data_IF_367421187729
#
_entry.id   IF_367421187729
#
_cell.length_a   1.000
_cell.length_b   1.000
_cell.length_c   1.000
_cell.angle_alpha   90.00
_cell.angle_beta   90.00
_cell.angle_gamma   90.00
#
_symmetry.space_group_name_H-M   'P 1'
#
loop_
_entity.id
_entity.type
_entity.pdbx_description
1 polymer ?
#
# COMPACT_ATOMS: atom_id res chain seq x y z
N UNK A 1 -59.65 -8.89 -0.90
CA UNK A 1 -59.81 -8.10 0.71
C UNK A 1 -58.97 -8.99 1.47
N UNK A 2 -57.65 -8.36 1.79
CA UNK A 2 -56.45 -8.13 2.96
C UNK A 2 -56.85 -9.24 3.66
N UNK A 3 -56.17 -10.48 4.06
CA UNK A 3 -55.85 -10.61 4.78
C UNK A 3 -54.54 -10.18 5.48
N UNK A 4 -54.48 -9.04 6.18
CA UNK A 4 -53.43 -8.16 7.36
C UNK A 4 -53.44 -9.34 8.42
N UNK A 5 -52.26 -10.11 8.08
CA UNK A 5 -51.29 -10.54 9.34
C UNK A 5 -50.85 -9.38 10.43
N UNK A 6 -51.28 -9.58 11.19
CA UNK A 6 -50.58 -8.66 12.88
C UNK A 6 -49.77 -9.09 13.17
N UNK A 7 -48.23 -8.68 13.06
CA UNK A 7 -47.24 -8.30 14.03
C UNK A 7 -47.47 -8.36 14.55
N UNK A 8 -47.78 -9.45 15.65
CA UNK A 8 -47.74 -9.41 16.97
C UNK A 8 -46.65 -9.31 18.05
N UNK A 9 -45.97 -8.34 18.86
CA UNK A 9 -45.64 -7.44 19.72
C UNK A 9 -45.45 -8.68 20.93
N UNK A 10 -45.20 -9.66 20.70
CA UNK A 10 -45.26 -10.93 21.35
C UNK A 10 -44.16 -10.96 22.22
N UNK A 11 -43.64 -10.44 23.61
CA UNK A 11 -42.50 -10.30 24.76
C UNK A 11 -41.59 -12.01 24.01
N UNK A 12 -40.65 -11.14 23.56
CA UNK A 12 -39.42 -12.41 23.45
C UNK A 12 -39.33 -12.85 24.72
N UNK A 13 -38.54 -14.14 25.27
CA UNK A 13 -38.30 -14.76 26.22
C UNK A 13 -37.36 -14.07 26.32
N UNK A 14 -36.76 -12.78 26.95
CA UNK A 14 -35.95 -11.59 27.22
C UNK A 14 -35.37 -10.88 26.79
N UNK A 15 -34.72 -10.26 26.98
CA UNK A 15 -34.92 -8.39 26.24
C UNK A 15 -33.68 -8.83 24.79
N UNK A 16 -33.74 -8.22 23.72
CA UNK A 16 -32.49 -8.48 22.51
C UNK A 16 -32.62 -7.41 22.27
N UNK A 17 -31.23 -7.13 21.81
CA UNK A 17 -30.61 -6.13 20.63
C UNK A 17 -30.71 -6.79 19.22
N UNK A 18 -31.72 -5.45 18.34
CA UNK A 18 -31.10 -5.81 16.87
C UNK A 18 -30.08 -5.09 16.17
N UNK A 19 -28.84 -5.65 16.56
CA UNK A 19 -27.74 -5.05 15.68
C UNK A 19 -27.46 -4.66 14.13
N UNK A 20 -28.15 -3.77 13.62
CA UNK A 20 -27.41 -3.34 12.27
C UNK A 20 -26.54 -2.57 12.37
N UNK A 21 -25.67 -2.97 11.14
CA UNK A 21 -24.33 -2.46 11.25
C UNK A 21 -24.11 -2.10 9.31
N UNK A 22 -24.30 -0.62 9.32
CA UNK A 22 -23.80 -0.27 8.31
C UNK A 22 -22.07 0.02 7.69
N UNK A 23 -21.53 -0.47 6.86
CA UNK A 23 -20.44 -0.55 6.73
C UNK A 23 -19.78 -0.51 5.21
N UNK A 24 -18.95 -0.13 4.51
CA UNK A 24 -18.51 -0.15 3.36
C UNK A 24 -17.99 -1.36 3.08
N UNK A 25 -18.95 -1.68 1.94
CA UNK A 25 -18.66 -3.71 1.67
C UNK A 25 -17.27 -3.95 1.04
N UNK A 26 -16.27 -3.12 0.90
CA UNK A 26 -14.80 -3.17 0.38
C UNK A 26 -14.17 -3.44 2.01
N UNK A 27 -14.53 -3.65 3.00
CA UNK A 27 -14.27 -3.96 4.26
C UNK A 27 -14.07 -5.52 4.09
N UNK A 28 -14.94 -6.19 3.06
CA UNK A 28 -15.20 -7.83 3.29
C UNK A 28 -15.64 -8.64 4.75
N UNK A 29 -15.84 -8.21 5.95
CA UNK A 29 -16.35 -8.22 7.03
C UNK A 29 -16.93 -9.67 6.89
N UNK A 30 -16.56 -10.84 7.81
CA UNK A 30 -17.22 -12.22 7.65
C UNK A 30 -17.92 -12.08 9.06
N UNK A 31 -17.97 -11.53 10.41
CA UNK A 31 -17.91 -11.88 11.38
C UNK A 31 -17.88 -10.39 11.82
N UNK A 32 -18.93 -10.02 13.24
CA UNK A 32 -18.65 -9.06 13.85
C UNK A 32 -18.66 -9.55 15.48
N UNK A 33 -18.01 -8.61 15.89
CA UNK A 33 -17.65 -8.83 17.45
C UNK A 33 -18.83 -7.25 18.17
N UNK A 34 -19.64 -8.04 19.19
CA UNK A 34 -20.42 -7.47 20.06
C UNK A 34 -20.46 -7.28 21.33
N UNK A 35 -20.46 -5.58 21.79
CA UNK A 35 -20.30 -6.05 23.18
C UNK A 35 -21.02 -4.88 24.08
N UNK A 36 -21.43 -4.56 25.32
CA UNK A 36 -21.42 -3.50 25.51
C UNK A 36 -21.74 -3.04 27.05
N UNK A 37 -22.04 -2.10 27.40
CA UNK A 37 -21.76 -1.34 28.90
C UNK A 37 -23.53 -0.60 29.25
N UNK A 38 -24.43 -1.25 30.70
CA UNK A 38 -25.52 -1.06 30.70
C UNK A 38 -25.46 -0.02 31.92
N UNK A 39 -25.62 1.13 32.00
CA UNK A 39 -25.68 2.28 33.28
C UNK A 39 -25.85 2.10 34.03
N UNK A 40 -26.71 0.71 34.44
CA UNK A 40 -26.99 0.27 35.93
C UNK A 40 -27.72 -1.38 36.00
N UNK A 41 -26.64 -1.67 34.95
CA UNK A 41 -26.59 -3.43 34.85
C UNK A 41 -25.18 -3.94 34.62
N UNK A 42 -25.77 -5.34 34.25
CA UNK A 42 -24.05 -6.17 34.19
C UNK A 42 -23.87 -6.06 32.76
N UNK A 43 -22.69 -5.75 31.87
CA UNK A 43 -22.18 -5.68 30.58
C UNK A 43 -22.58 -6.82 30.02
N UNK A 44 -22.48 -6.76 28.66
CA UNK A 44 -22.82 -7.90 27.81
C UNK A 44 -21.97 -8.03 27.08
N UNK A 45 -21.94 -9.42 26.01
CA UNK A 45 -20.77 -9.71 25.28
C UNK A 45 -19.63 -10.24 25.76
N UNK A 46 -18.33 -10.41 25.03
CA UNK A 46 -18.31 -9.93 23.88
C UNK A 46 -19.40 -11.56 22.81
N UNK A 47 -19.51 -11.14 21.93
CA UNK A 47 -20.69 -11.96 21.19
C UNK A 47 -20.25 -11.96 20.13
N UNK A 48 -19.85 -13.12 19.03
CA UNK A 48 -19.37 -13.01 17.75
C UNK A 48 -19.96 -13.62 17.31
N UNK A 49 -20.81 -13.04 16.08
CA UNK A 49 -21.72 -13.21 15.03
C UNK A 49 -21.08 -13.02 13.29
N UNK A 50 -21.84 -14.02 12.71
CA UNK A 50 -22.30 -15.24 12.46
C UNK A 50 -21.07 -15.99 13.46
N UNK A 51 -21.48 -17.00 13.93
CA UNK A 51 -20.20 -18.04 14.99
C UNK A 51 -19.18 -18.35 13.87
N UNK A 52 -19.51 -18.79 12.70
CA UNK A 52 -18.62 -19.21 11.71
C UNK A 52 -18.80 -18.24 10.32
N UNK A 53 -17.46 -18.46 9.97
CA UNK A 53 -17.05 -17.11 8.85
C UNK A 53 -17.55 -17.66 7.87
N UNK A 54 -18.89 -18.21 7.36
CA UNK A 54 -19.02 -19.22 5.84
C UNK A 54 -19.29 -18.63 5.01
N UNK A 55 -19.21 -16.77 5.36
CA UNK A 55 -19.58 -15.87 4.23
C UNK A 55 -19.53 -14.27 4.65
N UNK A 56 -19.23 -13.69 3.48
CA UNK A 56 -19.30 -11.75 3.36
C UNK A 56 -21.00 -11.70 3.92
N UNK A 57 -20.05 -10.83 5.28
CA UNK A 57 -21.42 -9.88 5.69
C UNK A 57 -21.73 -8.77 4.44
N UNK A 58 -23.14 -8.49 4.48
CA UNK A 58 -23.85 -7.75 3.87
C UNK A 58 -24.03 -6.01 5.09
N UNK A 59 -23.62 -5.03 4.26
CA UNK A 59 -23.89 -3.79 4.82
C UNK A 59 -25.58 -3.73 5.41
N UNK A 60 -25.79 -3.25 6.24
CA UNK A 60 -27.21 -3.21 6.78
C UNK A 60 -27.98 -4.73 7.36
N UNK A 61 -27.01 -5.77 7.20
CA UNK A 61 -27.49 -6.82 7.92
C UNK A 61 -27.88 -6.66 9.55
N UNK A 62 -28.47 -7.60 9.82
CA UNK A 62 -29.40 -7.55 11.48
C UNK A 62 -28.92 -8.63 12.09
N UNK A 63 -28.34 -8.61 13.51
CA UNK A 63 -27.97 -9.66 13.84
C UNK A 63 -28.64 -9.01 15.49
N UNK A 64 -28.91 -10.79 16.34
CA UNK A 64 -29.92 -10.28 17.17
C UNK A 64 -28.80 -10.88 18.61
N UNK A 65 -28.85 -9.86 19.40
CA UNK A 65 -28.13 -10.36 20.69
C UNK A 65 -29.31 -10.09 21.53
N UNK A 66 -28.85 -11.26 22.30
CA UNK A 66 -29.95 -11.26 23.45
C UNK A 66 -29.19 -11.04 25.09
N UNK A 67 -29.69 -10.09 25.49
CA UNK A 67 -29.21 -9.39 26.78
C UNK A 67 -29.80 -10.49 27.92
N UNK A 68 -28.62 -10.64 29.07
CA UNK A 68 -29.08 -11.45 30.22
C UNK A 68 -30.22 -10.68 31.10
N UNK A 69 -31.10 -11.22 31.46
CA UNK A 69 -31.96 -11.50 32.30
C UNK A 69 -32.01 -9.76 33.81
N UNK A 70 -32.81 -8.60 33.97
CA UNK A 70 -32.41 -7.70 35.02
C UNK A 70 -32.38 -6.31 34.48
N UNK A 71 -32.89 -6.04 32.79
CA UNK A 71 -32.53 -5.16 32.04
C UNK A 71 -33.75 -3.78 32.91
N UNK A 72 -33.48 -3.37 33.22
CA UNK A 72 -34.68 -1.89 33.48
C UNK A 72 -35.17 -0.87 32.27
N UNK A 73 -36.57 -1.07 32.29
CA UNK A 73 -36.89 -0.40 31.68
C UNK A 73 -36.58 1.48 31.42
N UNK A 74 -36.25 1.92 30.48
CA UNK A 74 -35.53 3.52 29.87
C UNK A 74 -33.84 3.82 30.61
N UNK A 75 -33.40 2.22 30.77
CA UNK A 75 -31.61 2.42 31.22
C UNK A 75 -31.25 2.47 29.59
N UNK A 76 -30.16 3.38 29.58
CA UNK A 76 -29.67 3.73 28.34
C UNK A 76 -28.21 2.02 28.45
N UNK A 77 -28.06 2.03 27.08
CA UNK A 77 -27.03 1.12 27.31
C UNK A 77 -25.84 1.35 26.01
N UNK A 78 -24.59 1.34 25.90
CA UNK A 78 -23.69 1.96 25.18
C UNK A 78 -23.54 0.69 24.53
N UNK A 79 -23.50 0.22 23.40
CA UNK A 79 -23.21 -0.74 22.01
C UNK A 79 -22.03 -0.43 21.52
N UNK A 80 -21.21 -1.34 21.57
CA UNK A 80 -19.81 -1.47 20.86
C UNK A 80 -20.06 -2.97 19.89
N UNK A 81 -19.37 -2.20 18.57
CA UNK A 81 -18.82 -3.51 17.51
C UNK A 81 -17.92 -3.35 16.57
N UNK A 82 -17.23 -4.08 16.50
CA UNK A 82 -16.29 -4.57 15.54
C UNK A 82 -16.80 -5.36 14.89
N UNK A 83 -16.00 -5.18 13.36
CA UNK A 83 -16.29 -5.79 12.15
C UNK A 83 -14.96 -6.62 12.05
N UNK A 84 -14.50 -7.81 12.07
CA UNK A 84 -14.12 -8.52 11.60
C UNK A 84 -13.73 -9.30 10.29
N UNK A 85 -12.43 -9.51 10.18
CA UNK A 85 -11.86 -10.61 8.61
C UNK A 85 -11.22 -11.37 8.81
N UNK A 86 -11.42 -12.86 8.95
CA UNK A 86 -10.46 -13.85 8.89
C UNK A 86 -10.10 -13.65 10.32
N UNK A 87 -11.12 -13.45 11.44
CA UNK A 87 -10.32 -13.15 12.81
C UNK A 87 -10.07 -12.01 13.33
N UNK A 88 -9.58 -11.07 12.42
CA UNK A 88 -8.70 -9.69 12.48
C UNK A 88 -10.01 -8.46 12.71
N UNK A 89 -9.81 -7.81 13.38
CA UNK A 89 -10.75 -6.37 13.68
C UNK A 89 -10.15 -5.60 12.52
N UNK A 90 -10.98 -5.35 11.42
CA UNK A 90 -10.51 -4.04 10.25
C UNK A 90 -11.77 -2.59 10.64
N UNK A 91 -12.41 -2.77 11.48
CA UNK A 91 -13.40 -2.15 11.28
C UNK A 91 -13.91 -1.72 13.38
N UNK A 92 -14.64 -0.74 13.15
CA UNK A 92 -15.17 -0.42 14.73
C UNK A 92 -16.55 0.31 14.70
N UNK A 93 -17.81 0.24 15.48
CA UNK A 93 -18.66 1.36 15.78
C UNK A 93 -19.16 1.13 16.80
N UNK A 94 -19.34 2.41 17.41
CA UNK A 94 -20.80 2.69 18.53
C UNK A 94 -21.64 3.23 18.80
N UNK A 95 -22.76 2.92 19.10
CA UNK A 95 -24.07 3.75 19.40
C UNK A 95 -24.42 3.03 20.92
N UNK A 96 -25.50 4.10 20.67
CA UNK A 96 -26.12 4.41 22.32
C UNK A 96 -27.61 4.01 22.00
N UNK A 97 -28.32 3.37 22.82
CA UNK A 97 -29.81 2.81 22.85
C UNK A 97 -30.33 2.76 24.40
N UNK A 98 -31.69 3.13 24.38
CA UNK A 98 -32.91 2.81 25.23
C UNK A 98 -33.19 1.45 25.46
N UNK A 99 -32.93 0.63 26.29
CA UNK A 99 -33.34 -0.44 26.60
C UNK A 99 -34.98 -0.73 27.36
N UNK A 100 -35.57 -1.63 26.80
CA UNK A 100 -37.06 -2.16 27.36
C UNK A 100 -36.80 -3.38 27.94
N UNK A 101 -36.86 -4.10 28.94
CA UNK A 101 -37.81 -5.20 29.33
C UNK A 101 -38.83 -5.84 28.90
N UNK A 102 -38.19 -6.93 28.24
CA UNK A 102 -38.90 -8.02 27.52
C UNK A 102 -39.26 -7.81 26.11
N UNK A 103 -38.70 -6.79 25.58
CA UNK A 103 -38.77 -6.29 23.90
C UNK A 103 -37.56 -6.28 23.49
N UNK A 104 -37.88 -6.76 22.30
CA UNK A 104 -36.63 -6.53 21.11
C UNK A 104 -36.28 -4.96 20.55
N UNK A 105 -34.98 -4.71 20.70
CA UNK A 105 -34.62 -2.91 20.87
C UNK A 105 -33.65 -2.81 19.76
N UNK A 106 -34.16 -2.51 18.68
CA UNK A 106 -33.06 -1.99 17.08
C UNK A 106 -32.22 -0.95 17.65
N UNK A 107 -30.69 -1.13 17.17
CA UNK A 107 -29.86 -0.14 17.28
C UNK A 107 -29.29 -0.40 15.88
N UNK A 108 -29.01 0.22 15.13
CA UNK A 108 -28.15 0.68 13.91
C UNK A 108 -27.22 1.44 14.33
N UNK A 109 -25.96 1.23 13.72
CA UNK A 109 -24.89 1.63 14.11
C UNK A 109 -23.59 1.37 12.38
N UNK A 110 -22.85 2.46 12.23
CA UNK A 110 -21.79 2.55 11.26
C UNK A 110 -20.63 2.03 11.18
N UNK A 111 -19.86 1.20 10.85
CA UNK A 111 -18.42 0.82 11.44
C UNK A 111 -17.81 1.36 10.39
N UNK A 112 -16.13 1.81 10.86
CA UNK A 112 -15.41 2.95 10.43
C UNK A 112 -13.95 1.75 10.29
N UNK A 113 -13.65 2.21 9.43
CA UNK A 113 -11.88 1.79 9.09
C UNK A 113 -11.31 1.25 10.66
N UNK A 114 -11.08 0.57 11.25
CA UNK A 114 -10.16 0.28 12.95
C UNK A 114 -8.73 0.73 12.36
N UNK A 115 -8.24 0.61 11.13
CA UNK A 115 -6.66 1.48 10.85
C UNK A 115 -7.13 1.46 9.03
N UNK A 116 -6.85 2.79 8.94
CA UNK A 116 -7.26 3.35 7.30
C UNK A 116 -6.19 2.71 6.53
N UNK A 117 -5.26 2.05 7.90
CA UNK A 117 -3.38 1.53 6.68
C UNK A 117 -3.72 0.19 6.82
N UNK A 118 -4.66 -1.22 7.17
CA UNK A 118 -5.26 -2.19 6.69
C UNK A 118 -5.77 -2.45 5.72
N UNK A 119 -6.32 -1.54 4.88
CA UNK A 119 -6.99 -0.78 3.17
C UNK A 119 -5.52 -0.54 2.86
N UNK A 120 -4.68 -0.98 2.48
CA UNK A 120 -3.59 0.13 2.23
C UNK A 120 -4.00 1.27 0.93
N UNK A 121 -5.34 1.28 0.59
CA UNK A 121 -5.49 2.34 -0.44
C UNK A 121 -5.40 3.65 1.12
N UNK A 122 -5.08 4.78 0.46
CA UNK A 122 -4.63 6.15 0.87
C UNK A 122 -3.78 6.26 2.25
N UNK A 123 -2.97 5.72 2.56
CA UNK A 123 -2.32 5.61 3.90
C UNK A 123 -0.66 6.61 2.99
N UNK A 124 -0.20 7.20 4.50
CA UNK A 124 1.20 8.00 3.67
C UNK A 124 2.41 6.51 3.80
N UNK A 125 2.04 5.17 3.13
CA UNK A 125 3.40 4.67 3.19
C UNK A 125 3.01 3.75 1.99
N UNK A 126 3.45 2.50 1.60
CA UNK A 126 3.42 1.47 0.75
C UNK A 126 3.00 -0.15 1.32
N UNK A 127 2.81 -0.87 0.69
CA UNK A 127 1.56 -2.00 1.30
C UNK A 127 2.83 -2.93 1.34
N UNK A 128 2.52 -3.82 2.19
CA UNK A 128 3.52 -5.04 2.55
C UNK A 128 2.56 -5.68 3.24
N UNK A 129 1.93 -7.32 2.61
CA UNK A 129 1.38 -7.97 3.10
C UNK A 129 -0.02 -7.52 3.32
N UNK A 130 -0.69 -6.57 2.56
CA UNK A 130 -1.90 -6.06 2.79
C UNK A 130 -1.79 -4.97 4.75
N UNK A 131 -0.27 -4.33 4.77
CA UNK A 131 -0.37 -3.94 6.05
C UNK A 131 0.31 -2.57 4.87
N UNK A 132 -0.13 -1.27 5.73
CA UNK A 132 0.84 0.01 5.08
C UNK A 132 1.54 0.11 6.43
N UNK A 133 3.05 -0.22 5.37
CA UNK A 133 4.43 0.29 6.46
C UNK A 133 4.62 1.67 6.12
N UNK A 134 5.29 2.55 6.91
CA UNK A 134 5.99 4.13 6.58
C UNK A 134 7.14 3.91 5.95
N UNK A 135 7.04 4.92 4.73
CA UNK A 135 7.90 4.60 3.91
C UNK A 135 9.66 4.84 4.60
N UNK A 136 10.30 3.83 3.73
CA UNK A 136 11.62 3.34 4.46
C UNK A 136 12.66 3.48 3.12
N UNK A 137 13.66 3.09 3.18
CA UNK A 137 14.66 2.19 2.09
C UNK A 137 14.41 0.93 1.52
N UNK A 138 14.25 0.56 2.69
CA UNK A 138 13.36 -1.15 2.42
C UNK A 138 12.15 -1.43 2.46
N UNK A 139 11.48 -0.46 2.63
CA UNK A 139 9.47 -0.12 2.33
C UNK A 139 9.45 1.37 1.78
N UNK A 140 9.46 1.70 0.28
CA UNK A 140 9.72 2.96 -0.36
C UNK A 140 8.43 2.74 -1.14
N UNK A 141 7.46 4.00 -1.01
CA UNK A 141 6.16 3.92 -2.10
C UNK A 141 5.23 4.86 -1.18
N UNK A 142 4.08 5.06 -1.84
CA UNK A 142 3.36 6.29 -1.03
C UNK A 142 2.16 5.58 -1.30
N UNK A 143 0.72 6.11 -0.74
CA UNK A 143 -0.56 5.55 -1.18
C UNK A 143 -0.91 4.51 -1.15
N UNK A 144 -1.02 3.50 -0.76
CA UNK A 144 -0.61 2.24 -0.81
C UNK A 144 -0.23 1.07 -1.88
N UNK A 145 0.73 1.82 -2.47
CA UNK A 145 1.34 1.12 -3.70
C UNK A 145 2.47 -0.07 -3.09
N UNK A 146 2.37 -1.00 -3.85
CA UNK A 146 3.14 -2.19 -3.14
C UNK A 146 5.00 -1.61 -3.25
N UNK A 147 4.92 -2.12 -1.66
CA UNK A 147 6.32 -1.64 -1.56
C UNK A 147 7.67 -1.82 -2.53
N UNK A 148 8.62 -0.84 -2.41
CA UNK A 148 9.79 -1.77 -3.32
C UNK A 148 10.61 -1.35 -2.16
N UNK A 149 11.77 -1.87 -2.46
CA UNK A 149 12.95 -2.06 -1.50
C UNK A 149 14.31 -1.20 -2.87
N UNK A 150 14.72 -0.28 -2.05
CA UNK A 150 15.54 0.91 -3.19
C UNK A 150 17.28 0.05 -2.83
N UNK A 151 17.71 0.20 -4.63
CA UNK A 151 19.39 -0.27 -4.58
C UNK A 151 20.05 0.74 -3.62
N UNK A 152 20.51 -0.31 -2.96
CA UNK A 152 21.40 0.61 -1.74
C UNK A 152 22.99 1.13 -2.70
N UNK A 153 23.06 0.67 -4.04
CA UNK A 153 23.84 1.05 -4.67
C UNK A 153 23.88 2.34 -5.55
N UNK A 154 22.46 2.28 -5.63
CA UNK A 154 21.67 3.17 -6.19
C UNK A 154 21.24 4.70 -6.24
N UNK A 155 21.02 4.74 -4.61
CA UNK A 155 19.87 5.41 -3.46
C UNK A 155 20.80 5.17 -2.39
N UNK A 156 20.32 6.46 -1.44
CA UNK A 156 20.48 6.61 -0.03
C UNK A 156 19.42 6.86 0.72
N UNK A 157 18.18 7.01 -0.19
CA UNK A 157 16.80 7.45 0.97
C UNK A 157 15.82 6.93 -0.19
N UNK A 158 14.63 6.97 0.60
CA UNK A 158 13.09 7.49 -0.79
C UNK A 158 12.97 8.57 -0.10
N UNK A 159 12.55 9.45 -1.00
CA UNK A 159 11.96 10.82 -0.69
C UNK A 159 10.35 10.61 -0.17
N UNK A 160 9.94 11.69 -0.18
CA UNK A 160 8.45 12.40 0.57
C UNK A 160 7.65 11.67 -0.57
N UNK A 161 7.82 11.40 -1.98
CA UNK A 161 6.79 10.73 -3.00
C UNK A 161 7.30 9.64 -3.22
N UNK A 162 7.77 8.60 -1.91
CA UNK A 162 7.86 7.19 -2.04
C UNK A 162 8.75 6.80 -3.45
N UNK A 163 9.61 7.62 -3.69
CA UNK A 163 10.73 7.41 -4.82
C UNK A 163 11.86 6.61 -4.70
N UNK A 164 12.75 5.97 -4.17
CA UNK A 164 14.25 5.52 -4.65
C UNK A 164 14.84 6.63 -5.50
N UNK A 165 15.93 7.28 -4.31
CA UNK A 165 17.04 8.76 -4.76
C UNK A 165 17.70 8.46 -4.14
N UNK A 166 19.07 8.98 -5.11
CA UNK A 166 19.97 9.61 -4.46
C UNK A 166 20.36 11.35 -3.85
N UNK A 167 20.08 11.56 -2.58
CA UNK A 167 20.13 12.86 -2.39
C UNK A 167 18.76 13.30 -2.99
N UNK A 168 19.05 14.28 -3.49
CA UNK A 168 17.56 15.05 -4.40
C UNK A 168 17.69 15.05 -5.59
N UNK A 169 18.67 13.94 -6.10
CA UNK A 169 18.59 13.43 -7.61
C UNK A 169 17.94 12.38 -7.59
N UNK A 170 17.23 11.98 -9.11
CA UNK A 170 16.67 10.52 -9.35
C UNK A 170 17.61 9.44 -8.81
N UNK A 171 17.30 7.87 -8.78
CA UNK A 171 18.23 7.17 -8.68
C UNK A 171 19.62 7.22 -9.69
N UNK A 172 20.82 6.65 -9.31
CA UNK A 172 21.73 6.66 -10.13
C UNK A 172 21.55 6.30 -11.31
N UNK A 173 22.38 6.31 -12.75
CA UNK A 173 22.61 5.59 -14.04
C UNK A 173 22.98 4.16 -13.76
N UNK A 174 22.70 2.97 -14.45
CA UNK A 174 23.10 2.15 -14.48
C UNK A 174 24.62 2.23 -15.35
N UNK A 175 24.22 2.86 -16.33
CA UNK A 175 25.55 2.84 -17.23
C UNK A 175 26.99 3.78 -16.76
N UNK A 176 26.53 5.01 -15.63
CA UNK A 176 27.37 6.00 -16.00
C UNK A 176 28.04 5.94 -14.30
N UNK A 177 27.43 4.86 -13.25
CA UNK A 177 27.58 5.01 -12.62
C UNK A 177 27.89 4.05 -11.44
N UNK A 178 28.81 3.73 -10.52
CA UNK A 178 29.04 2.41 -9.37
C UNK A 178 28.38 2.41 -8.22
N UNK A 179 28.24 3.98 -7.73
CA UNK A 179 27.45 3.75 -6.31
C UNK A 179 27.21 5.48 -5.89
N UNK A 180 26.24 5.71 -4.99
CA UNK A 180 25.09 6.54 -4.79
C UNK A 180 25.85 6.81 -3.40
N UNK A 181 26.73 8.23 -2.78
CA UNK A 181 27.36 8.80 -1.57
C UNK A 181 27.35 9.89 -1.54
N UNK A 182 26.50 10.10 -0.09
CA UNK A 182 26.24 11.45 0.14
C UNK A 182 25.38 12.04 -0.24
N UNK A 183 24.67 11.69 -1.25
CA UNK A 183 23.14 12.18 -2.24
C UNK A 183 23.83 12.63 -3.82
N UNK A 184 24.91 11.90 -4.10
CA UNK A 184 25.97 12.18 -5.58
C UNK A 184 26.37 10.88 -5.74
N UNK A 185 25.55 10.58 -6.97
CA UNK A 185 26.41 9.49 -7.97
C UNK A 185 27.90 9.82 -8.18
N UNK A 186 28.20 8.45 -8.36
CA UNK A 186 29.70 8.30 -8.52
C UNK A 186 30.22 7.38 -9.27
N UNK A 187 31.29 7.75 -10.12
CA UNK A 187 31.99 6.68 -10.58
C UNK A 187 33.66 6.29 -9.91
N UNK A 188 34.13 5.45 -9.15
CA UNK A 188 35.03 4.99 -8.28
C UNK A 188 35.21 6.82 -7.61
N UNK A 189 35.85 7.44 -7.74
CA UNK A 189 36.21 9.10 -7.15
C UNK A 189 36.05 10.01 -7.80
N UNK A 190 34.95 9.62 -8.77
CA UNK A 190 35.09 10.81 -9.71
C UNK A 190 33.31 11.03 -9.81
N UNK A 191 33.25 12.30 -10.16
CA UNK A 191 31.26 12.38 -10.67
C UNK A 191 30.82 10.96 -11.54
N UNK A 192 29.48 10.97 -12.48
CA UNK A 192 28.93 9.88 -12.96
C UNK A 192 29.88 10.15 -13.94
N UNK A 193 30.29 9.20 -15.15
CA UNK A 193 30.62 9.23 -16.30
C UNK A 193 30.02 10.39 -17.59
N UNK A 194 30.79 10.91 -18.51
CA UNK A 194 30.29 11.97 -19.39
C UNK A 194 29.32 10.91 -20.91
N UNK A 195 28.68 11.68 -21.33
CA UNK A 195 27.81 11.17 -22.21
C UNK A 195 28.96 10.21 -23.38
N UNK A 196 28.83 8.80 -23.68
CA UNK A 196 29.65 8.53 -24.18
C UNK A 196 30.32 7.03 -23.53
N UNK A 197 30.74 7.36 -22.32
CA UNK A 197 31.23 6.71 -21.31
C UNK A 197 30.38 5.94 -20.79
N UNK A 198 30.39 4.96 -20.09
CA UNK A 198 30.79 3.72 -19.19
C UNK A 198 31.36 3.92 -17.88
N UNK A 199 31.02 3.84 -16.70
CA UNK A 199 31.48 3.60 -15.07
C UNK A 199 31.87 1.59 -15.36
N UNK A 200 33.50 1.54 -15.54
CA UNK A 200 33.63 0.01 -15.43
C UNK A 200 34.86 0.05 -14.43
N UNK A 201 34.57 -0.83 -13.47
CA UNK A 201 35.55 -0.75 -12.23
C UNK A 201 36.02 0.17 -11.64
N UNK A 202 35.00 1.36 -11.53
CA UNK A 202 35.25 2.90 -11.07
C UNK A 202 35.78 3.54 -12.35
N UNK A 203 36.02 3.23 -13.10
CA UNK A 203 37.28 4.27 -14.36
C UNK A 203 35.82 4.63 -15.28
N UNK A 204 36.20 5.92 -15.42
CA UNK A 204 35.23 6.44 -16.93
C UNK A 204 35.12 5.61 -18.33
N UNK A 205 35.00 5.02 -18.87
CA UNK A 205 35.46 4.40 -20.24
C UNK A 205 34.62 4.38 -21.39
N UNK A 206 35.30 4.30 -22.54
CA UNK A 206 34.01 4.26 -23.68
C UNK A 206 33.89 2.64 -24.25
N UNK A 207 33.27 2.57 -24.30
CA UNK A 207 32.73 1.03 -24.35
C UNK A 207 31.80 1.04 -25.56
N UNK A 208 31.25 -0.22 -25.97
CA UNK A 208 30.35 -0.64 -27.03
C UNK A 208 29.11 -0.36 -26.36
N UNK A 209 28.80 -0.32 -25.09
CA UNK A 209 27.46 -0.28 -24.30
C UNK A 209 27.36 1.47 -24.33
N UNK A 210 28.18 1.87 -24.37
CA UNK A 210 28.07 3.65 -24.14
C UNK A 210 28.22 4.44 -25.26
N UNK A 211 28.96 3.80 -26.24
CA UNK A 211 29.29 4.37 -27.73
C UNK A 211 28.49 3.71 -28.90
N UNK A 212 27.57 4.66 -29.80
CA UNK A 212 27.51 4.21 -31.21
C UNK A 212 28.58 4.77 -32.37
N UNK A 213 29.03 5.38 -31.92
CA UNK A 213 30.47 5.82 -32.80
C UNK A 213 31.94 4.81 -32.00
N UNK A 214 32.92 5.52 -32.39
CA UNK A 214 34.21 5.05 -32.13
C UNK A 214 34.82 5.87 -30.59
N UNK A 215 35.74 4.99 -30.27
CA UNK A 215 36.05 5.07 -28.84
C UNK A 215 37.77 5.41 -28.94
N UNK A 216 38.01 7.05 -29.04
CA UNK A 216 39.42 7.20 -29.22
C UNK A 216 39.64 7.79 -27.61
N UNK A 217 40.64 6.89 -26.95
CA UNK A 217 40.80 6.24 -25.76
C UNK A 217 39.64 6.59 -24.83
N UNK A 218 39.30 7.36 -24.05
CA UNK A 218 37.95 7.38 -23.29
C UNK A 218 36.88 8.16 -24.17
N UNK A 219 37.31 9.15 -25.35
CA UNK A 219 36.28 9.91 -26.22
C UNK A 219 35.56 8.67 -26.68
N UNK A 220 33.98 9.24 -26.78
CA UNK A 220 33.43 8.48 -27.82
C UNK A 220 33.16 9.70 -28.93
N UNK A 221 33.86 9.47 -29.93
CA UNK A 221 33.64 10.44 -31.38
C UNK A 221 32.35 9.50 -31.99
N UNK A 222 32.11 10.24 -32.99
CA UNK A 222 30.63 10.03 -34.41
C UNK A 222 31.14 8.68 -34.87
N UNK A 223 32.40 8.89 -34.95
CA UNK A 223 32.98 7.64 -35.97
C UNK A 223 32.66 8.08 -37.38
N UNK A 224 32.48 9.37 -37.61
CA UNK A 224 32.40 9.35 -39.26
C UNK A 224 33.46 10.25 -40.06
N UNK A 225 33.94 10.89 -39.46
CA UNK A 225 35.56 11.27 -40.05
C UNK A 225 36.69 10.72 -40.50
N UNK A 226 37.42 11.40 -41.83
CA UNK A 226 38.65 10.57 -42.29
C UNK A 226 39.75 10.14 -40.60
N UNK A 227 40.09 10.80 -40.14
CA UNK A 227 40.82 10.43 -38.90
C UNK A 227 40.48 10.12 -37.51
N UNK A 228 38.71 9.87 -37.72
CA UNK A 228 38.40 9.11 -36.33
C UNK A 228 36.78 8.38 -37.09
N UNK A 229 36.97 7.13 -37.71
CA UNK A 229 36.46 5.86 -38.40
C UNK A 229 36.07 4.97 -37.55
N UNK A 230 34.74 5.02 -37.34
CA UNK A 230 34.36 3.40 -36.61
C UNK A 230 32.91 3.53 -36.44
N UNK A 231 32.39 2.66 -35.72
CA UNK A 231 31.41 2.38 -34.79
C UNK A 231 31.52 1.23 -33.73
N UNK A 232 29.45 1.21 -33.36
CA UNK A 232 29.69 -0.46 -32.17
C UNK A 232 30.47 -0.05 -30.98
N UNK A 233 30.75 1.40 -30.60
CA UNK A 233 31.99 1.98 -29.71
C UNK A 233 33.54 1.00 -29.64
N UNK A 234 33.88 0.49 -30.82
CA UNK A 234 35.42 -0.51 -31.32
C UNK A 234 36.44 0.79 -31.22
N UNK A 235 37.68 0.47 -31.53
CA UNK A 235 38.70 1.86 -31.24
C UNK A 235 38.29 2.57 -32.93
N UNK A 236 38.72 4.22 -32.77
CA UNK A 236 38.53 5.00 -33.75
C UNK A 236 39.78 4.46 -34.69
N UNK A 237 39.84 4.82 -35.92
CA UNK A 237 40.91 4.28 -37.16
C UNK A 237 41.06 5.54 -37.76
N UNK A 238 42.25 5.72 -38.21
CA UNK A 238 42.48 7.04 -39.46
C UNK A 238 42.26 6.46 -40.74
N UNK A 239 41.58 6.69 -41.68
CA UNK A 239 41.45 6.34 -42.63
C UNK A 239 42.59 6.43 -43.85
N UNK A 240 42.97 5.62 -44.75
CA UNK A 240 43.80 6.13 -45.94
C UNK A 240 42.93 7.27 -47.05
N UNK A 241 41.99 7.56 -47.58
CA UNK A 241 41.24 8.18 -47.97
C UNK A 241 40.24 8.92 -47.39
N UNK A 242 39.14 8.20 -46.58
CA UNK A 242 37.53 8.38 -46.04
C UNK A 242 36.93 7.56 -44.98
N UNK A 243 36.09 8.14 -44.44
CA UNK A 243 35.57 7.10 -43.71
C UNK A 243 34.14 7.05 -44.80
N UNK A 244 33.49 5.88 -45.10
CA UNK A 244 32.40 5.42 -45.38
C UNK A 244 31.02 5.48 -44.53
N UNK A 245 30.46 5.98 -45.52
CA UNK A 245 28.85 5.90 -44.39
C UNK A 245 28.44 5.27 -43.55
N UNK A 246 28.76 3.46 -43.83
CA UNK A 246 28.75 2.41 -42.80
C UNK A 246 29.96 2.64 -41.99
N UNK A 247 31.02 3.44 -41.63
CA UNK A 247 31.83 3.85 -40.67
C UNK A 247 33.09 2.60 -41.01
N UNK A 248 33.04 2.40 -42.30
CA UNK A 248 34.06 1.45 -42.94
C UNK A 248 35.16 2.54 -43.55
N UNK A 249 36.65 2.09 -43.46
CA UNK A 249 38.04 2.67 -44.02
C UNK A 249 37.83 2.58 -45.34
N UNK A 250 38.14 3.17 -46.43
CA UNK A 250 38.85 3.61 -47.67
C UNK A 250 40.61 3.78 -47.85
#
# INVERSE_FOLDING_TARGET
>A
MLLGACRESGTASGTALYVTTEFDPTLLLTQVRVWGEVQAGAPFGPHVLPEQPVRVLSSGETLRVLLEDGVTNGVHARVYVEGLRDGSVVARGESSVQLRDGYEVDVTLRLEPSSPDTFCLGCDGCCEDGVCTPSSRTACGTGGNTCVTCDPQRTDTCDARGVCVCGSNPACSDLTVDRCVGGQCKCGSSGPCAQGQECVDGTCRCTSNSCSGCCSGTTCEPGNTKDKCGKDGGTCRKCSRSCNADRSCN
#
